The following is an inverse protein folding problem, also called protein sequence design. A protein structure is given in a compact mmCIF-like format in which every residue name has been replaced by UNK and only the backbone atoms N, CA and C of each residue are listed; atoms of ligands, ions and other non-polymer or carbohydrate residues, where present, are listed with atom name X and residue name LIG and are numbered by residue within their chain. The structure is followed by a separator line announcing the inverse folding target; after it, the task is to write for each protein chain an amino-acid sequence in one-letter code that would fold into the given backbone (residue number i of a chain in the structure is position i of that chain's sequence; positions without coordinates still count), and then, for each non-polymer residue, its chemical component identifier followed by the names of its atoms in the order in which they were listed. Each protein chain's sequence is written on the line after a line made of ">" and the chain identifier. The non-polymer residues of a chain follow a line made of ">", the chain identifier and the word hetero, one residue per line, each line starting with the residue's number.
data_IF_872152186498
#
_entry.id   IF_872152186498
#
_cell.length_a   1.000
_cell.length_b   1.000
_cell.length_c   1.000
_cell.angle_alpha   90.00
_cell.angle_beta   90.00
_cell.angle_gamma   90.00
#
_symmetry.space_group_name_H-M   'P 1'
#
loop_
_entity.id
_entity.type
_entity.pdbx_description
1 polymer ?
#
# COMPACT_ATOMS: atom_id res chain seq x y z
N UNK A 1 -3.50 26.14 23.25
CA UNK A 1 -2.66 24.97 22.60
C UNK A 1 -2.66 24.63 20.79
N UNK A 2 -2.02 24.97 20.32
CA UNK A 2 -2.61 24.19 19.10
C UNK A 2 -2.55 23.26 18.46
N UNK A 3 -2.90 22.46 17.22
CA UNK A 3 -3.17 21.14 17.31
C UNK A 3 -1.83 20.56 17.44
N UNK A 4 -1.20 21.19 17.12
CA UNK A 4 0.42 20.26 16.93
C UNK A 4 1.21 20.40 18.29
N UNK A 5 0.91 21.98 19.06
CA UNK A 5 1.26 21.80 20.34
C UNK A 5 1.04 20.58 21.02
N UNK A 6 -0.35 20.19 21.13
CA UNK A 6 -0.90 18.90 21.81
C UNK A 6 -0.93 17.59 21.08
N UNK A 7 -0.18 17.47 20.01
CA UNK A 7 0.02 16.32 19.25
C UNK A 7 1.51 16.22 19.92
N UNK A 8 2.26 17.19 19.81
CA UNK A 8 3.38 17.27 20.75
C UNK A 8 3.99 16.49 22.29
N UNK A 9 2.78 17.67 22.62
CA UNK A 9 3.06 17.37 23.75
C UNK A 9 1.88 16.34 25.06
N UNK A 10 1.25 15.43 23.89
CA UNK A 10 0.90 14.20 24.38
C UNK A 10 0.74 13.33 23.77
N UNK A 11 1.70 11.74 23.87
CA UNK A 11 2.20 10.88 23.39
C UNK A 11 0.83 9.98 23.28
N UNK A 12 -0.46 9.66 24.26
CA UNK A 12 -1.66 9.54 23.78
C UNK A 12 -2.56 9.90 23.24
N UNK A 13 -2.21 11.03 22.76
CA UNK A 13 -3.29 12.19 22.11
C UNK A 13 -2.80 11.52 20.37
N UNK A 14 -1.42 11.98 20.53
CA UNK A 14 -0.80 11.83 18.78
C UNK A 14 -0.70 9.87 18.50
N UNK A 15 -0.44 9.01 19.22
CA UNK A 15 -0.20 7.50 19.30
C UNK A 15 -2.13 7.29 18.94
N UNK A 16 -2.94 7.77 19.23
CA UNK A 16 -4.50 7.64 19.09
C UNK A 16 -5.19 8.32 17.52
N UNK A 17 -4.59 9.27 17.65
CA UNK A 17 -4.18 10.07 16.06
C UNK A 17 -4.13 9.40 14.96
N UNK A 18 -2.47 8.97 15.27
CA UNK A 18 -1.85 7.49 14.08
C UNK A 18 -2.89 6.34 13.87
N UNK A 19 -3.52 5.83 15.18
CA UNK A 19 -3.75 4.83 14.98
C UNK A 19 -5.65 4.49 13.72
N UNK A 20 -6.19 6.22 14.25
CA UNK A 20 -7.26 6.27 13.49
C UNK A 20 -6.59 6.68 12.30
N UNK A 21 -5.82 7.61 11.20
CA UNK A 21 -4.96 7.66 10.54
C UNK A 21 -4.66 6.09 9.74
N UNK A 22 -4.12 5.31 10.91
CA UNK A 22 -4.05 4.00 9.91
C UNK A 22 -5.26 3.05 9.58
N UNK A 23 -6.07 3.13 10.32
CA UNK A 23 -7.10 2.60 9.60
C UNK A 23 -7.89 3.13 8.66
N UNK A 24 -7.96 4.50 8.59
CA UNK A 24 -8.47 5.15 7.55
C UNK A 24 -7.11 4.66 6.44
N UNK A 25 -6.19 5.06 6.29
CA UNK A 25 -5.12 4.47 5.52
C UNK A 25 -5.39 3.12 4.87
N UNK A 26 -5.37 2.30 6.00
CA UNK A 26 -5.59 1.01 5.76
C UNK A 26 -6.75 0.66 4.63
N UNK A 27 -7.70 0.83 5.23
CA UNK A 27 -9.17 0.91 3.88
C UNK A 27 -8.89 1.38 2.69
N UNK A 28 -7.98 2.22 2.37
CA UNK A 28 -7.47 2.83 0.77
C UNK A 28 -6.20 1.77 0.53
N UNK A 29 -5.62 0.97 1.54
CA UNK A 29 -4.37 0.02 0.97
C UNK A 29 -5.33 -1.28 0.47
N UNK A 30 -6.29 -1.67 1.31
CA UNK A 30 -7.09 -2.73 0.25
C UNK A 30 -7.65 -1.98 -0.78
N UNK A 31 -7.64 -1.08 -1.53
CA UNK A 31 -7.87 -0.89 -3.05
C UNK A 31 -6.75 -0.86 -3.73
N UNK A 32 -4.93 -0.79 -2.98
CA UNK A 32 -3.82 -0.66 -3.64
C UNK A 32 -4.11 -2.09 -3.63
N UNK A 33 -4.28 -2.89 -3.06
CA UNK A 33 -3.56 -4.51 -2.72
C UNK A 33 -4.48 -4.72 -4.25
N UNK A 34 -5.66 -4.59 -4.31
CA UNK A 34 -6.70 -5.23 -5.20
C UNK A 34 -6.63 -4.56 -6.48
N UNK A 35 -6.17 -3.36 -6.82
CA UNK A 35 -5.94 -2.90 -7.85
C UNK A 35 -5.24 -2.87 -8.93
N UNK A 36 -3.96 -2.77 -7.98
CA UNK A 36 -2.10 -2.56 -8.39
C UNK A 36 -2.12 -3.68 -9.39
N UNK A 37 -2.17 -4.70 -8.98
CA UNK A 37 -1.88 -5.72 -9.67
C UNK A 37 -3.08 -6.13 -11.12
N UNK A 38 -4.11 -6.04 -10.99
CA UNK A 38 -5.22 -5.61 -12.18
C UNK A 38 -4.53 -4.74 -13.01
N UNK A 39 -4.09 -3.86 -12.73
CA UNK A 39 -3.65 -2.37 -13.71
C UNK A 39 -2.29 -3.21 -14.80
N UNK A 40 -1.41 -2.96 -13.58
CA UNK A 40 -0.42 -4.04 -14.02
C UNK A 40 -0.70 -5.39 -15.21
N UNK A 41 -1.48 -6.35 -14.81
CA UNK A 41 -1.95 -7.08 -15.42
C UNK A 41 -2.35 -6.63 -17.38
N UNK A 42 -3.42 -5.66 -16.69
CA UNK A 42 -3.99 -5.12 -17.86
C UNK A 42 -2.98 -4.33 -18.76
N UNK A 43 -2.11 -3.08 -18.19
CA UNK A 43 -1.12 -2.96 -18.77
C UNK A 43 -0.15 -3.37 -19.91
N UNK A 44 0.03 -4.70 -19.36
CA UNK A 44 0.98 -5.87 -19.85
C UNK A 44 0.56 -6.63 -20.80
N UNK A 45 -0.88 -6.94 -20.95
CA UNK A 45 -1.70 -7.27 -22.00
C UNK A 45 -1.48 -6.48 -23.29
N UNK A 46 -1.53 -4.75 -22.81
CA UNK A 46 -1.82 -4.32 -24.30
C UNK A 46 -0.53 -3.88 -24.66
N UNK A 47 0.58 -3.73 -23.76
CA UNK A 47 1.97 -3.87 -24.44
C UNK A 47 2.46 -5.09 -25.18
N UNK A 48 1.59 -6.09 -25.23
CA UNK A 48 1.98 -7.80 -25.85
C UNK A 48 1.22 -7.44 -26.74
N UNK A 49 -0.33 -7.11 -27.26
CA UNK A 49 -1.13 -6.97 -28.26
C UNK A 49 -0.48 -6.06 -29.33
N UNK A 50 0.04 -4.77 -28.68
CA UNK A 50 0.98 -3.85 -29.79
C UNK A 50 2.00 -4.31 -30.32
N UNK A 51 2.98 -5.25 -29.57
CA UNK A 51 4.25 -5.63 -30.05
C UNK A 51 3.88 -7.37 -31.01
N UNK A 52 2.26 -7.81 -30.87
CA UNK A 52 2.41 -9.34 -31.30
C UNK A 52 1.83 -9.07 -33.02
N UNK A 53 1.88 -7.24 -33.12
CA UNK A 53 1.24 -6.87 -34.36
C UNK A 53 -0.42 -7.09 -34.44
N UNK A 54 -0.72 -7.43 -34.34
CA UNK A 54 -2.58 -7.66 -33.54
C UNK A 54 -3.02 -6.74 -33.46
N UNK A 55 -2.32 -5.35 -33.21
CA UNK A 55 -2.75 -3.82 -33.28
C UNK A 55 -2.97 -3.28 -34.60
N UNK A 56 -2.21 -3.99 -35.74
CA UNK A 56 -2.88 -3.93 -37.26
C UNK A 56 -4.11 -4.14 -38.04
N UNK A 57 -4.73 -5.39 -36.90
CA UNK A 57 -6.02 -5.79 -37.18
C UNK A 57 -7.23 -5.14 -35.94
N UNK A 58 -6.92 -4.34 -35.97
CA UNK A 58 -7.09 -3.82 -34.36
C UNK A 58 -8.12 -2.30 -34.97
N UNK A 59 -8.05 -2.26 -36.46
CA UNK A 59 -8.90 -0.93 -36.86
C UNK A 59 -10.74 -1.16 -36.80
N UNK A 60 -10.95 -2.36 -36.01
CA UNK A 60 -12.55 -1.96 -35.94
C UNK A 60 -12.62 -1.98 -33.92
N UNK A 61 -13.22 -0.49 -33.81
CA UNK A 61 -13.20 0.20 -32.09
C UNK A 61 -13.65 -1.24 -31.80
N UNK A 62 -13.41 -1.37 -30.52
CA UNK A 62 -14.51 -2.54 -29.87
C UNK A 62 -15.27 -1.66 -29.46
N UNK A 63 -16.97 -2.36 -29.48
CA UNK A 63 -18.00 -1.80 -29.32
C UNK A 63 -17.80 -2.27 -27.73
N UNK A 64 -17.82 -1.31 -26.55
CA UNK A 64 -17.15 -1.06 -25.45
C UNK A 64 -16.06 -1.33 -24.86
N UNK A 65 -15.51 0.26 -24.94
CA UNK A 65 -14.55 0.89 -24.18
C UNK A 65 -14.47 0.38 -23.07
N UNK A 66 -13.03 -0.46 -22.97
CA UNK A 66 -13.43 -0.64 -21.18
C UNK A 66 -13.30 0.31 -20.44
N UNK A 67 -14.48 0.15 -19.83
CA UNK A 67 -14.30 1.43 -18.53
C UNK A 67 -13.10 1.84 -17.81
N UNK A 68 -12.48 3.13 -17.62
CA UNK A 68 -11.11 3.24 -17.12
C UNK A 68 -11.47 2.99 -15.93
N UNK A 69 -10.09 2.11 -15.24
CA UNK A 69 -9.95 1.29 -14.38
C UNK A 69 -8.49 1.40 -13.66
N UNK A 70 -8.20 2.75 -12.90
CA UNK A 70 -7.18 2.78 -11.83
C UNK A 70 -7.49 3.02 -10.47
N UNK A 71 -6.33 3.22 -9.98
CA UNK A 71 -6.86 3.54 -7.81
C UNK A 71 -8.41 4.24 -7.77
N UNK A 72 -8.82 4.94 -8.73
CA UNK A 72 -9.23 5.86 -7.97
C UNK A 72 -11.00 5.97 -8.67
N UNK A 73 -11.17 5.12 -9.66
CA UNK A 73 -12.45 4.75 -10.74
C UNK A 73 -12.25 3.16 -10.92
N UNK A 74 -13.14 2.57 -10.97
CA UNK A 74 -14.77 2.93 -10.80
C UNK A 74 -14.88 3.09 -9.12
N UNK A 75 -16.06 3.63 -9.21
CA UNK A 75 -15.90 3.77 -7.16
C UNK A 75 -15.81 2.28 -6.94
N UNK A 76 -15.94 2.19 -5.11
CA UNK A 76 -16.37 1.09 -4.57
C UNK A 76 -17.38 0.02 -4.65
N UNK A 77 -17.88 -0.58 -5.26
CA UNK A 77 -18.64 -1.65 -5.68
C UNK A 77 -19.06 -3.29 -4.83
N UNK A 78 -20.21 -4.11 -4.69
CA UNK A 78 -20.33 -5.32 -4.16
C UNK A 78 -20.01 -5.92 -5.27
N UNK A 79 -19.11 -7.08 -5.75
CA UNK A 79 -18.85 -8.08 -6.44
C UNK A 79 -19.83 -8.95 -6.64
N UNK A 80 -20.59 -9.12 -5.80
CA UNK A 80 -21.92 -10.17 -6.11
C UNK A 80 -23.46 -9.61 -6.80
N UNK A 81 -23.52 -7.89 -6.24
CA UNK A 81 -24.85 -7.38 -6.73
C UNK A 81 -24.59 -6.26 -7.71
N UNK A 82 -23.00 -5.66 -8.01
CA UNK A 82 -22.54 -4.54 -7.97
C UNK A 82 -22.94 -3.31 -7.70
N UNK A 83 -23.81 -3.14 -6.93
CA UNK A 83 -24.26 -1.86 -5.96
C UNK A 83 -23.18 -0.93 -5.35
N UNK A 84 -23.38 0.14 -5.73
CA UNK A 84 -22.21 0.88 -5.41
C UNK A 84 -22.37 1.10 -3.59
N UNK A 85 -20.96 0.80 -2.95
CA UNK A 85 -21.00 1.08 -1.69
C UNK A 85 -20.71 2.55 -1.68
N UNK A 86 -21.46 2.88 -0.63
CA UNK A 86 -21.78 4.45 0.24
C UNK A 86 -20.52 4.65 1.18
N UNK A 87 -20.42 5.92 1.06
CA UNK A 87 -18.79 6.26 2.16
C UNK A 87 -19.25 6.03 3.44
N UNK A 88 -20.29 6.20 3.92
CA UNK A 88 -20.86 5.57 5.31
C UNK A 88 -20.41 4.00 5.23
N UNK A 89 -20.53 3.32 4.30
CA UNK A 89 -20.23 1.57 4.34
C UNK A 89 -18.67 1.57 4.65
N UNK A 90 -18.10 2.33 4.00
CA UNK A 90 -16.19 2.66 4.38
C UNK A 90 -15.63 2.75 5.40
N UNK A 91 -16.33 3.55 6.26
CA UNK A 91 -15.83 3.65 7.29
C UNK A 91 -15.19 2.37 8.07
N UNK A 92 -13.79 2.32 7.95
CA UNK A 92 -13.00 0.86 8.44
C UNK A 92 -13.53 0.84 9.78
N UNK A 93 -13.26 -0.67 10.05
CA UNK A 93 -14.04 -1.39 11.24
C UNK A 93 -15.53 -1.29 11.10
N UNK A 94 -15.72 -0.42 12.00
CA UNK A 94 -17.12 0.17 12.25
C UNK A 94 -18.23 -0.38 11.41
N UNK A 95 -18.06 -0.06 10.32
CA UNK A 95 -18.94 -0.36 8.99
C UNK A 95 -19.47 -2.05 8.82
N UNK A 96 -17.98 -2.60 8.92
CA UNK A 96 -17.92 -4.12 8.78
C UNK A 96 -18.80 -4.53 10.04
N UNK A 97 -18.84 -4.41 11.30
CA UNK A 97 -19.29 -4.90 12.96
C UNK A 97 -20.84 -3.84 12.45
N UNK A 98 -21.14 -2.63 12.46
CA UNK A 98 -22.72 -2.86 11.66
C UNK A 98 -23.12 -3.29 10.64
N UNK A 99 -22.88 -3.49 9.72
CA UNK A 99 -23.26 -4.23 8.26
C UNK A 99 -23.44 -6.37 8.90
N UNK A 100 -22.93 -6.55 10.27
CA UNK A 100 -22.91 -7.75 10.47
C UNK A 100 -21.68 -8.91 9.70
N UNK A 101 -21.00 -7.91 9.15
CA UNK A 101 -20.16 -8.22 7.93
C UNK A 101 -20.73 -9.16 6.47
N UNK A 102 -21.68 -8.33 6.04
CA UNK A 102 -22.47 -8.88 4.95
C UNK A 102 -22.61 -7.29 4.23
N UNK A 103 -23.32 -7.40 3.12
CA UNK A 103 -23.15 -6.20 1.90
C UNK A 103 -25.07 -5.79 1.97
N UNK A 104 -25.02 -4.28 2.41
CA UNK A 104 -26.00 -3.99 2.91
C UNK A 104 -27.08 -4.28 1.38
N UNK A 105 -26.93 -4.44 0.57
CA UNK A 105 -27.92 -4.43 -0.47
C UNK A 105 -28.04 -5.83 -0.58
N UNK A 106 -27.78 -6.91 -0.86
CA UNK A 106 -27.37 -8.35 -1.46
C UNK A 106 -27.02 -9.14 -0.25
N UNK A 107 -26.93 -8.18 0.72
CA UNK A 107 -26.44 -9.76 2.16
C UNK A 107 -25.50 -10.87 1.84
N UNK A 108 -24.68 -10.71 0.80
CA UNK A 108 -23.41 -11.58 0.56
C UNK A 108 -22.39 -10.50 1.81
N UNK A 109 -21.93 -12.11 2.28
CA UNK A 109 -20.72 -11.98 2.83
C UNK A 109 -19.15 -11.07 2.37
N UNK A 110 -18.91 -9.97 3.40
CA UNK A 110 -17.84 -9.02 3.13
C UNK A 110 -16.99 -9.87 4.07
N UNK A 111 -15.51 -10.21 2.74
CA UNK A 111 -14.37 -11.27 3.46
C UNK A 111 -13.81 -10.01 4.60
N UNK A 112 -13.22 -10.80 5.50
CA UNK A 112 -13.08 -10.36 6.83
C UNK A 112 -11.05 -10.43 6.66
N UNK A 113 -11.05 -10.13 5.48
CA UNK A 113 -9.06 -9.65 5.15
C UNK A 113 -9.62 -8.10 4.99
N UNK A 114 -10.53 -7.66 4.46
CA UNK A 114 -10.68 -6.24 4.05
C UNK A 114 -10.95 -5.25 6.05
N UNK A 115 -11.38 -5.58 6.77
CA UNK A 115 -11.22 -5.17 8.26
C UNK A 115 -9.56 -5.85 8.84
N UNK A 116 -9.24 -6.97 8.40
CA UNK A 116 -7.90 -7.38 9.04
C UNK A 116 -6.86 -6.17 8.59
N UNK A 117 -6.61 -6.21 7.17
CA UNK A 117 -5.63 -4.96 6.79
C UNK A 117 -6.52 -3.63 7.35
N UNK A 118 -7.28 -3.57 7.77
CA UNK A 118 -7.26 -1.69 8.71
C UNK A 118 -6.88 -1.94 10.06
N UNK A 119 -7.48 -2.99 10.39
CA UNK A 119 -7.00 -3.04 11.92
C UNK A 119 -5.38 -3.55 12.01
N UNK A 120 -5.04 -4.08 11.20
CA UNK A 120 -3.27 -4.17 11.04
C UNK A 120 -2.45 -3.02 10.92
N UNK A 121 -3.32 -2.55 9.51
CA UNK A 121 -2.57 -0.59 9.50
C UNK A 121 -2.70 0.21 10.89
N UNK A 122 -3.90 0.13 11.32
CA UNK A 122 -4.42 0.92 12.64
C UNK A 122 -3.59 0.96 14.06
N UNK A 123 -3.11 -0.80 14.20
CA UNK A 123 -1.96 -1.41 15.00
C UNK A 123 -0.94 -0.37 14.88
N UNK A 124 -0.50 -1.16 13.70
CA UNK A 124 1.04 -0.78 13.19
C UNK A 124 1.30 0.80 13.47
N UNK A 125 0.93 1.62 12.81
CA UNK A 125 0.69 3.00 12.69
C UNK A 125 1.01 3.30 14.46
N UNK A 126 -0.08 3.27 15.06
CA UNK A 126 -0.22 3.23 16.88
C UNK A 126 1.17 2.83 17.37
N UNK A 127 1.75 1.46 16.87
CA UNK A 127 3.33 1.03 17.56
C UNK A 127 4.07 1.96 16.49
N UNK A 128 4.05 2.55 15.92
CA UNK A 128 4.93 3.09 15.30
C UNK A 128 4.99 4.89 16.21
N UNK A 129 3.90 5.24 16.51
CA UNK A 129 3.74 6.65 16.92
C UNK A 129 4.12 6.33 18.41
N UNK A 130 3.94 5.42 19.23
CA UNK A 130 4.17 4.94 20.77
C UNK A 130 6.01 5.10 20.49
N UNK A 131 6.43 4.55 19.56
CA UNK A 131 7.64 3.98 19.63
C UNK A 131 8.48 5.49 19.02
N UNK A 132 8.17 6.31 18.14
CA UNK A 132 9.04 7.40 17.86
C UNK A 132 8.78 9.01 17.68
N UNK A 133 7.20 8.85 18.75
CA UNK A 133 7.06 9.86 19.01
C UNK A 133 6.50 11.08 17.66
N UNK A 134 6.20 12.36 18.67
CA UNK A 134 5.61 12.98 17.48
C UNK A 134 7.13 13.62 16.57
N UNK A 135 7.38 13.59 15.57
CA UNK A 135 8.19 13.97 14.74
C UNK A 135 8.52 13.47 13.56
N UNK A 136 9.19 13.82 12.20
CA UNK A 136 9.94 13.21 10.92
C UNK A 136 10.28 11.52 10.75
N UNK A 137 10.65 11.57 12.06
CA UNK A 137 10.53 10.07 12.17
C UNK A 137 9.65 9.27 12.15
N UNK A 138 8.84 9.61 12.62
CA UNK A 138 7.33 9.03 12.88
C UNK A 138 6.74 8.66 11.73
N UNK A 139 6.81 10.18 10.83
CA UNK A 139 6.26 9.95 9.41
C UNK A 139 6.99 9.38 8.57
N UNK A 140 8.03 9.11 8.57
CA UNK A 140 9.17 8.21 7.43
C UNK A 140 8.51 6.94 7.64
N UNK A 141 8.56 6.55 9.44
CA UNK A 141 8.03 4.80 9.50
C UNK A 141 6.75 4.90 9.34
N UNK A 142 5.78 5.58 9.26
CA UNK A 142 4.43 5.51 8.91
C UNK A 142 4.11 5.03 7.34
N UNK A 143 5.18 6.21 6.52
CA UNK A 143 5.42 6.09 5.28
C UNK A 143 5.64 4.58 5.17
N UNK A 144 6.82 4.77 5.70
CA UNK A 144 7.32 2.87 5.41
C UNK A 144 6.73 1.73 5.24
N UNK A 145 5.79 1.80 6.87
CA UNK A 145 4.55 0.39 7.23
C UNK A 145 3.65 0.43 6.03
N UNK A 146 3.49 1.76 5.38
CA UNK A 146 1.57 1.68 4.60
C UNK A 146 2.47 0.77 3.39
N UNK A 147 3.68 1.37 2.59
CA UNK A 147 4.31 0.52 1.70
C UNK A 147 4.27 -1.00 2.00
N UNK A 148 4.72 -1.46 2.86
CA UNK A 148 5.32 -2.57 3.58
C UNK A 148 4.22 -3.83 3.37
N UNK A 149 2.69 -3.18 3.72
CA UNK A 149 1.87 -3.36 4.25
C UNK A 149 0.82 -4.01 2.85
N UNK A 150 1.28 -2.70 2.17
CA UNK A 150 0.58 -2.93 0.54
C UNK A 150 1.60 -4.22 0.27
N UNK A 151 2.86 -4.25 0.02
CA UNK A 151 3.64 -5.05 -0.63
C UNK A 151 3.44 -6.36 -0.33
N UNK A 152 3.04 -6.47 1.06
CA UNK A 152 3.45 -7.92 1.72
C UNK A 152 2.07 -8.98 1.35
N UNK A 153 1.11 -7.97 1.26
CA UNK A 153 -0.52 -8.54 0.94
C UNK A 153 -0.55 -8.65 -0.61
N UNK A 154 0.36 -8.13 -1.43
CA UNK A 154 0.38 -7.90 -3.04
C UNK A 154 1.04 -9.21 -3.24
N UNK A 155 2.24 -9.64 -2.79
CA UNK A 155 3.07 -10.79 -2.82
C UNK A 155 2.33 -11.91 -2.43
N UNK A 156 1.36 -12.07 -0.90
CA UNK A 156 0.73 -13.16 -0.62
C UNK A 156 -0.07 -13.27 -1.45
N UNK A 157 -1.14 -12.60 -2.95
CA UNK A 157 -1.59 -12.65 -3.37
C UNK A 157 -1.04 -13.46 -4.44
N UNK A 158 0.12 -12.42 -5.69
CA UNK A 158 0.19 -12.68 -6.47
C UNK A 158 1.52 -12.83 -6.78
N UNK A 159 2.65 -13.21 -6.01
CA UNK A 159 3.93 -13.31 -5.91
C UNK A 159 4.90 -12.28 -6.74
N UNK A 160 4.17 -11.08 -6.40
CA UNK A 160 4.99 -10.12 -7.39
C UNK A 160 4.80 -8.55 -6.34
N UNK A 161 6.01 -7.80 -6.82
CA UNK A 161 6.62 -6.80 -5.89
C UNK A 161 6.52 -5.96 -6.80
N UNK A 162 5.48 -4.69 -6.96
CA UNK A 162 5.50 -3.46 -7.62
C UNK A 162 6.74 -2.73 -8.06
N UNK A 163 7.37 -2.40 -9.34
CA UNK A 163 8.35 -1.20 -8.77
C UNK A 163 7.74 -0.07 -8.64
N UNK A 164 6.81 0.46 -9.10
CA UNK A 164 6.18 1.47 -9.19
C UNK A 164 6.08 1.60 -7.32
N UNK A 165 5.96 0.74 -6.36
CA UNK A 165 6.21 0.59 -4.77
C UNK A 165 7.60 0.74 -4.34
N UNK A 166 8.38 -0.07 -4.99
CA UNK A 166 9.32 -0.59 -4.39
C UNK A 166 10.88 0.25 -4.73
N UNK A 167 10.68 1.12 -5.65
CA UNK A 167 11.74 1.93 -6.36
C UNK A 167 11.43 3.54 -5.35
N UNK A 168 10.03 4.10 -5.62
CA UNK A 168 9.95 4.99 -4.86
C UNK A 168 10.41 5.04 -3.09
N UNK A 169 10.21 4.04 -2.49
CA UNK A 169 10.72 3.21 -1.13
C UNK A 169 11.87 3.29 -0.72
N UNK A 170 12.81 2.70 -2.14
CA UNK A 170 14.43 2.67 -2.09
C UNK A 170 14.83 4.39 -2.21
N UNK A 171 14.51 5.03 -3.28
CA UNK A 171 14.75 6.09 -3.18
C UNK A 171 14.52 7.13 -2.20
N UNK A 172 13.28 6.74 -1.48
CA UNK A 172 13.19 7.97 -0.25
C UNK A 172 13.98 6.93 0.75
N UNK A 173 14.12 6.02 1.35
CA UNK A 173 14.97 5.48 2.48
C UNK A 173 16.46 6.51 2.07
N UNK A 174 17.21 6.14 0.86
CA UNK A 174 18.33 6.76 0.51
C UNK A 174 18.68 8.18 0.81
N UNK A 175 17.29 8.79 -0.20
CA UNK A 175 17.07 10.12 0.36
C UNK A 175 17.52 11.01 1.59
N UNK A 176 16.59 9.97 2.55
CA UNK A 176 16.25 10.46 4.14
C UNK A 176 17.39 10.31 4.85
N UNK A 177 18.06 9.17 4.45
CA UNK A 177 19.72 9.07 4.65
C UNK A 177 20.68 10.07 4.43
N UNK A 178 20.51 10.39 3.65
CA UNK A 178 21.89 11.68 3.43
C UNK A 178 21.33 12.78 3.70
N UNK A 179 19.89 12.66 3.81
CA UNK A 179 19.66 14.78 4.46
C UNK A 179 19.30 14.73 6.33
N UNK A 180 19.43 13.89 6.39
CA UNK A 180 18.83 13.58 7.52
C UNK A 180 19.84 13.72 8.79
N UNK A 181 20.93 14.25 8.74
CA UNK A 181 22.02 14.87 9.82
C UNK A 181 22.18 16.41 9.06
N UNK A 182 21.58 16.80 8.43
CA UNK A 182 21.82 18.05 7.66
C UNK A 182 21.32 19.46 8.19
N UNK A 183 19.88 19.37 8.95
CA UNK A 183 18.62 19.95 8.53
C UNK A 183 18.22 20.64 10.18
N UNK A 184 18.96 20.85 11.35
CA UNK A 184 18.33 20.76 12.61
C UNK A 184 17.52 19.74 12.95
N UNK A 185 17.49 18.62 12.17
CA UNK A 185 16.38 17.78 12.33
C UNK A 185 17.04 16.71 12.73
N UNK A 186 16.72 15.45 13.81
CA UNK A 186 17.28 14.49 14.46
C UNK A 186 17.61 13.56 13.72
N UNK A 187 19.21 13.34 13.35
CA UNK A 187 18.92 12.50 12.54
C UNK A 187 18.34 11.19 12.77
N UNK A 188 18.03 10.28 11.38
CA UNK A 188 17.81 8.77 11.81
C UNK A 188 18.81 7.92 12.20
N UNK A 189 17.66 6.87 12.99
CA UNK A 189 19.11 6.04 13.48
C UNK A 189 20.01 5.00 13.05
N UNK A 190 20.10 5.19 11.75
CA UNK A 190 20.76 4.78 10.71
C UNK A 190 21.64 5.63 9.67
N UNK A 191 23.01 5.39 9.57
CA UNK A 191 24.09 6.55 9.53
C UNK A 191 23.76 5.82 7.37
N UNK A 192 24.32 6.48 6.43
CA UNK A 192 24.38 6.21 4.88
C UNK A 192 25.13 5.14 4.77
N UNK A 193 26.32 4.90 5.13
CA UNK A 193 27.17 3.69 5.29
C UNK A 193 26.24 2.43 4.96
N UNK A 194 25.31 2.63 6.60
CA UNK A 194 24.24 1.17 6.99
C UNK A 194 22.92 1.41 5.83
N UNK A 195 22.43 2.56 5.16
CA UNK A 195 21.49 2.31 4.19
C UNK A 195 21.63 1.72 3.30
N UNK A 196 23.14 2.18 2.75
CA UNK A 196 23.46 1.81 1.46
C UNK A 196 23.61 0.53 1.48
N UNK A 197 24.52 -0.04 2.41
CA UNK A 197 24.48 -1.62 3.12
C UNK A 197 23.63 -2.75 3.14
N UNK A 198 23.15 -1.96 3.54
CA UNK A 198 21.07 -2.43 3.23
C UNK A 198 20.55 -2.71 2.26
N UNK A 199 20.52 -1.27 1.20
CA UNK A 199 20.04 -1.94 -0.38
C UNK A 199 20.89 -2.63 -1.03
N UNK A 200 21.63 -2.64 -0.62
CA UNK A 200 22.74 -4.15 -1.67
C UNK A 200 22.61 -5.27 -0.74
N UNK A 201 22.29 -5.06 0.12
CA UNK A 201 22.10 -6.48 0.68
C UNK A 201 20.62 -7.18 0.60
N UNK A 202 19.91 -6.10 1.04
CA UNK A 202 18.43 -6.31 0.45
C UNK A 202 18.46 -6.89 -1.20
N UNK A 203 18.78 -6.37 -2.42
CA UNK A 203 19.02 -6.44 -3.82
C UNK A 203 19.84 -7.98 -3.85
N UNK A 204 20.93 -7.85 -3.05
CA UNK A 204 21.49 -9.12 -3.43
C UNK A 204 21.08 -10.22 -2.64
N UNK A 205 20.05 -10.23 -1.63
CA UNK A 205 19.50 -11.58 -1.22
C UNK A 205 18.29 -12.15 -2.36
N UNK A 206 17.51 -11.17 -2.74
CA UNK A 206 16.45 -11.79 -3.78
C UNK A 206 16.98 -12.07 -4.94
N UNK A 207 18.26 -11.74 -5.47
CA UNK A 207 19.00 -11.71 -6.43
C UNK A 207 20.03 -13.18 -6.57
N UNK A 208 20.51 -13.47 -5.15
CA UNK A 208 20.59 -14.89 -4.94
C UNK A 208 19.85 -16.15 -5.00
N UNK A 209 18.95 -15.66 -4.20
CA UNK A 209 17.48 -16.92 -4.29
C UNK A 209 17.12 -17.33 -5.64
N UNK A 210 17.39 -15.92 -6.70
CA UNK A 210 16.79 -16.56 -8.19
C UNK A 210 17.92 -17.46 -8.88
N UNK A 211 19.06 -16.28 -8.59
CA UNK A 211 20.65 -17.34 -9.34
C UNK A 211 20.61 -18.65 -8.83
N UNK A 212 20.43 -19.42 -7.37
CA UNK A 212 20.62 -20.16 -6.51
C UNK A 212 19.27 -21.27 -7.54
N UNK A 213 18.34 -21.06 -7.58
CA UNK A 213 17.12 -21.68 -7.94
C UNK A 213 17.28 -21.92 -9.32
N UNK A 214 18.05 -21.08 -10.07
CA UNK A 214 17.90 -21.28 -11.80
C UNK A 214 19.26 -22.58 -11.74
N UNK A 215 20.66 -22.12 -10.87
CA UNK A 215 21.63 -23.39 -10.77
C UNK A 215 20.93 -24.71 -10.55
N UNK A 216 20.52 -24.54 -9.20
CA UNK A 216 19.74 -26.12 -9.19
C UNK A 216 18.87 -26.59 -9.89
N UNK A 217 18.42 -26.25 -10.78
CA UNK A 217 16.59 -26.33 -11.98
C UNK A 217 17.49 -26.30 -13.17
N UNK A 218 18.64 -25.77 -13.20
CA UNK A 218 19.11 -25.42 -15.30
C UNK A 218 18.37 -24.97 -15.87
#
# INVERSE_FOLDING_TARGET
>A
MTVIELLASSPAVFTGTCLVLGLVVGSFLNVVIYRLPVMLERSWREQCAQTSGEAAAATVPAVGAAQRFNLVVPRSTCPACGAPIAARHNIPLISWVLLRGHCASCGEPISVRYPLVEALSGALCAAVAWKFGFGWQAFAALTLTWFLIALAFIDLDHQLLPDSLTLPLLWLGLLLSLWGGQAGVSPPPVDVRSSLIGAMAGYASLWSVYHLFRLLTG
#
